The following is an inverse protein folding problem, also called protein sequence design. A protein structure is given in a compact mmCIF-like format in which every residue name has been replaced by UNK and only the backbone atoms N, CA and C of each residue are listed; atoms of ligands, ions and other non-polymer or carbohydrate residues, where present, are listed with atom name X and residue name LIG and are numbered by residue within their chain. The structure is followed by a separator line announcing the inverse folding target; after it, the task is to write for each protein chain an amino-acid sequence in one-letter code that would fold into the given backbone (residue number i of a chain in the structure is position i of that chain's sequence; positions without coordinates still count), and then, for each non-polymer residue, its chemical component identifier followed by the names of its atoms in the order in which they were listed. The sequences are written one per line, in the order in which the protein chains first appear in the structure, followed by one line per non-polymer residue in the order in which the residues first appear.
data_IF_543936240658
#
_entry.id   IF_543936240658
#
_cell.length_a   1.000
_cell.length_b   1.000
_cell.length_c   1.000
_cell.angle_alpha   90.00
_cell.angle_beta   90.00
_cell.angle_gamma   90.00
#
_symmetry.space_group_name_H-M   'P 1'
#
loop_
_entity.id
_entity.type
_entity.pdbx_description
1 polymer ?
#
# COMPACT_ATOMS: atom_id res chain seq x y z
N UNK A 1 -40.21 -42.08 12.39
CA UNK A 1 -39.79 -42.32 11.25
C UNK A 1 -39.75 -41.01 10.16
N UNK A 2 -38.53 -40.55 9.63
CA UNK A 2 -37.97 -40.57 8.44
C UNK A 2 -39.02 -38.79 8.12
N UNK A 3 -39.05 -37.81 8.34
CA UNK A 3 -39.39 -37.05 7.35
C UNK A 3 -38.80 -35.25 7.53
N UNK A 4 -37.61 -35.49 8.70
CA UNK A 4 -36.90 -33.78 8.76
C UNK A 4 -35.41 -34.29 8.23
N UNK A 5 -35.00 -35.39 7.66
CA UNK A 5 -33.55 -35.71 7.35
C UNK A 5 -33.34 -35.27 5.92
N UNK A 6 -34.81 -35.13 5.06
CA UNK A 6 -34.77 -34.85 3.87
C UNK A 6 -34.64 -33.46 3.46
N UNK A 7 -35.39 -32.66 4.15
CA UNK A 7 -35.34 -31.25 3.56
C UNK A 7 -33.85 -30.59 4.12
N UNK A 8 -32.70 -31.03 4.49
CA UNK A 8 -31.51 -30.19 4.94
C UNK A 8 -30.60 -30.80 3.60
N UNK A 9 -30.91 -32.20 2.79
CA UNK A 9 -30.52 -32.81 2.06
C UNK A 9 -30.44 -31.67 0.25
N UNK A 10 -31.58 -31.62 0.23
CA UNK A 10 -31.99 -31.08 -1.08
C UNK A 10 -31.97 -29.20 -1.42
N UNK A 11 -31.73 -28.80 0.34
CA UNK A 11 -31.18 -27.65 0.38
C UNK A 11 -29.44 -27.11 0.11
N UNK A 12 -28.68 -28.17 0.08
CA UNK A 12 -27.02 -27.64 0.17
C UNK A 12 -27.06 -28.20 -1.26
N UNK A 13 -27.49 -28.79 -1.62
CA UNK A 13 -27.16 -29.12 -3.26
C UNK A 13 -27.55 -28.05 -4.68
N UNK A 14 -28.66 -27.06 -4.10
CA UNK A 14 -28.76 -26.30 -4.81
C UNK A 14 -28.26 -24.97 -4.53
N UNK A 15 -27.53 -24.98 -3.70
CA UNK A 15 -26.32 -23.43 -2.91
C UNK A 15 -24.91 -24.47 -3.72
N UNK A 16 -24.78 -25.47 -3.96
CA UNK A 16 -23.63 -25.87 -4.77
C UNK A 16 -23.59 -25.66 -6.00
N UNK A 17 -24.79 -25.49 -6.79
CA UNK A 17 -25.33 -25.29 -7.83
C UNK A 17 -24.86 -23.95 -8.85
N UNK A 18 -25.13 -23.04 -7.98
CA UNK A 18 -24.89 -21.36 -8.21
C UNK A 18 -23.21 -21.33 -7.85
N UNK A 19 -22.44 -21.74 -7.45
CA UNK A 19 -20.91 -21.45 -7.09
C UNK A 19 -20.30 -21.95 -8.01
N UNK A 20 -20.95 -23.02 -8.74
CA UNK A 20 -20.35 -23.52 -9.92
C UNK A 20 -20.24 -22.35 -11.28
N UNK A 21 -21.71 -21.92 -11.20
CA UNK A 21 -22.11 -21.02 -12.59
C UNK A 21 -21.13 -19.84 -12.14
N UNK A 22 -20.92 -19.62 -10.78
CA UNK A 22 -19.93 -18.35 -11.09
C UNK A 22 -18.82 -18.22 -11.30
N UNK A 23 -17.99 -19.65 -11.13
CA UNK A 23 -16.99 -20.31 -11.67
C UNK A 23 -16.66 -20.79 -12.86
N UNK A 24 -17.96 -20.08 -13.94
CA UNK A 24 -17.30 -20.35 -15.39
C UNK A 24 -17.50 -18.95 -16.37
N UNK A 25 -17.52 -18.18 -15.41
CA UNK A 25 -16.40 -17.49 -16.49
C UNK A 25 -15.48 -17.91 -17.36
N UNK A 26 -15.80 -18.21 -18.77
CA UNK A 26 -15.07 -18.38 -19.47
C UNK A 26 -13.29 -17.99 -19.39
N UNK A 27 -11.91 -19.13 -18.91
CA UNK A 27 -10.93 -18.50 -19.43
C UNK A 27 -11.14 -18.70 -20.69
N UNK A 28 -11.69 -17.76 -21.60
CA UNK A 28 -11.04 -17.89 -22.92
C UNK A 28 -8.87 -17.21 -22.79
N UNK A 29 -8.65 -17.81 -23.87
CA UNK A 29 -7.37 -17.99 -23.41
C UNK A 29 -6.77 -16.96 -23.50
N UNK A 30 -5.93 -15.93 -22.96
CA UNK A 30 -5.56 -14.55 -23.02
C UNK A 30 -4.23 -14.90 -22.52
N UNK A 31 -3.31 -15.13 -23.89
CA UNK A 31 -1.97 -15.00 -24.00
C UNK A 31 -1.21 -14.34 -22.68
N UNK A 32 -0.39 -15.21 -22.28
CA UNK A 32 0.72 -14.01 -20.98
C UNK A 32 0.41 -13.02 -20.83
N UNK A 33 -0.11 -12.01 -20.53
CA UNK A 33 -0.08 -10.79 -20.53
C UNK A 33 1.06 -10.18 -19.41
N UNK A 34 1.95 -9.50 -20.13
CA UNK A 34 3.02 -8.82 -19.07
C UNK A 34 2.17 -7.93 -18.04
N UNK A 35 3.25 -7.17 -17.80
CA UNK A 35 2.25 -6.21 -16.15
C UNK A 35 1.64 -5.16 -16.77
N UNK A 36 1.34 -4.95 -18.01
CA UNK A 36 0.52 -4.09 -18.85
C UNK A 36 -0.78 -4.14 -19.44
N UNK A 37 -1.36 -5.32 -18.83
CA UNK A 37 -3.07 -5.04 -19.23
C UNK A 37 -3.93 -4.72 -17.87
N UNK A 38 -4.10 -3.93 -17.60
CA UNK A 38 -4.88 -2.92 -17.21
C UNK A 38 -5.60 -2.80 -17.89
N UNK A 39 -7.36 -3.09 -17.77
CA UNK A 39 -7.93 -3.03 -19.00
C UNK A 39 -8.39 -1.47 -19.04
N UNK A 40 -9.00 -0.80 -20.51
CA UNK A 40 -9.05 0.68 -20.48
C UNK A 40 -10.02 1.47 -19.31
N UNK A 41 -11.18 -0.09 -19.20
CA UNK A 41 -12.55 0.44 -18.42
C UNK A 41 -11.87 0.82 -16.93
N UNK A 42 -11.07 -0.19 -16.42
CA UNK A 42 -10.15 0.15 -15.09
C UNK A 42 -9.86 1.13 -15.09
N UNK A 43 -8.85 1.54 -15.76
CA UNK A 43 -7.99 2.71 -15.91
C UNK A 43 -9.21 3.87 -15.96
N UNK A 44 -9.91 4.22 -16.64
CA UNK A 44 -11.13 5.20 -16.53
C UNK A 44 -11.99 5.15 -15.53
N UNK A 45 -12.48 3.86 -14.75
CA UNK A 45 -12.78 4.06 -13.22
C UNK A 45 -11.54 4.99 -12.13
N UNK A 46 -10.94 4.24 -12.53
CA UNK A 46 -9.29 5.06 -11.59
C UNK A 46 -8.78 6.39 -11.90
N UNK A 47 -9.45 6.17 -12.89
CA UNK A 47 -9.28 8.45 -12.86
C UNK A 47 -10.29 9.00 -12.73
N UNK A 48 -11.50 8.70 -12.68
CA UNK A 48 -12.70 9.00 -11.71
C UNK A 48 -12.58 8.81 -10.53
N UNK A 49 -11.95 8.32 -9.63
CA UNK A 49 -11.67 7.55 -8.63
C UNK A 49 -10.53 8.87 -7.99
N UNK A 50 -9.91 8.98 -8.86
CA UNK A 50 -8.19 9.78 -8.82
C UNK A 50 -9.00 11.47 -8.83
N UNK A 51 -9.85 11.68 -9.57
CA UNK A 51 -10.24 12.89 -9.66
C UNK A 51 -11.09 13.23 -8.58
N UNK A 52 -11.82 12.98 -8.07
CA UNK A 52 -12.43 12.63 -7.10
C UNK A 52 -11.91 12.63 -5.31
N UNK A 53 -11.01 12.05 -5.15
CA UNK A 53 -9.76 12.27 -4.51
C UNK A 53 -8.78 13.49 -4.25
N UNK A 54 -8.67 14.15 -5.75
CA UNK A 54 -7.94 15.20 -6.07
C UNK A 54 -8.72 16.86 -5.13
N UNK A 55 -9.83 16.55 -5.37
CA UNK A 55 -10.87 17.62 -4.97
C UNK A 55 -11.16 17.41 -3.78
N UNK A 56 -10.95 16.21 -3.06
CA UNK A 56 -11.05 16.18 -1.82
C UNK A 56 -9.82 16.83 -0.52
N UNK A 57 -8.43 16.20 -1.90
CA UNK A 57 -7.27 16.76 -1.41
C UNK A 57 -7.19 18.99 -1.30
N UNK A 58 -7.47 18.81 -2.32
CA UNK A 58 -7.71 20.36 -2.30
C UNK A 58 -8.96 21.06 -1.49
N UNK A 59 -9.78 20.41 -0.65
CA UNK A 59 -10.72 20.57 0.72
C UNK A 59 -9.59 20.32 1.92
N UNK A 60 -9.16 19.53 2.11
CA UNK A 60 -8.14 18.81 2.96
C UNK A 60 -6.48 19.07 2.71
N UNK A 61 -6.04 19.60 4.03
CA UNK A 61 -4.25 20.08 3.82
C UNK A 61 -3.34 19.59 3.40
N UNK A 62 -3.42 19.52 1.96
CA UNK A 62 -2.03 18.36 1.32
C UNK A 62 -0.56 18.59 2.39
N UNK A 63 -0.16 19.71 2.53
CA UNK A 63 0.66 20.76 3.33
C UNK A 63 0.99 19.90 4.48
N UNK A 64 -0.58 19.39 5.44
CA UNK A 64 0.17 18.56 6.51
C UNK A 64 0.21 16.72 6.25
N UNK A 65 0.36 16.46 4.83
CA UNK A 65 0.59 14.99 4.39
C UNK A 65 1.80 14.69 4.74
N UNK A 66 2.53 16.15 3.54
CA UNK A 66 3.52 16.28 3.65
C UNK A 66 4.27 16.48 4.99
N UNK A 67 3.95 17.36 6.02
CA UNK A 67 4.15 17.62 7.39
C UNK A 67 5.06 16.27 8.34
N UNK A 68 3.58 15.75 8.16
CA UNK A 68 3.72 14.20 8.63
C UNK A 68 4.39 13.39 8.42
N UNK A 69 4.87 13.21 7.14
CA UNK A 69 5.58 12.23 6.60
C UNK A 69 6.78 12.65 7.40
N UNK A 70 7.25 13.68 6.62
CA UNK A 70 8.49 14.47 6.71
C UNK A 70 8.85 14.05 8.04
N UNK A 71 7.75 14.23 9.28
CA UNK A 71 8.23 14.42 10.83
C UNK A 71 8.56 13.02 11.22
N UNK A 72 7.58 11.75 10.44
CA UNK A 72 7.63 10.59 11.33
C UNK A 72 9.51 9.88 10.13
N UNK A 73 9.60 9.92 9.51
CA UNK A 73 10.55 9.64 8.40
C UNK A 73 11.41 10.00 9.52
N UNK A 74 11.92 11.49 9.62
CA UNK A 74 12.89 12.21 11.12
C UNK A 74 12.98 11.74 12.11
N UNK A 75 11.87 11.21 12.77
CA UNK A 75 11.57 10.88 14.15
C UNK A 75 12.14 9.23 13.80
N UNK A 76 12.12 8.97 12.76
CA UNK A 76 12.50 6.95 12.91
C UNK A 76 13.86 7.19 12.08
N UNK A 77 14.58 7.69 11.69
CA UNK A 77 15.86 8.46 11.18
C UNK A 77 16.78 8.54 12.91
N UNK A 78 15.83 9.62 13.62
CA UNK A 78 16.73 9.71 14.89
C UNK A 78 16.84 8.34 15.95
N UNK A 79 15.52 7.77 16.03
CA UNK A 79 16.00 6.06 16.26
C UNK A 79 16.50 5.74 16.16
N UNK A 80 16.81 5.28 14.61
CA UNK A 80 17.62 4.19 14.21
C UNK A 80 19.09 5.01 14.19
N UNK A 81 19.91 6.26 14.14
CA UNK A 81 20.92 6.64 14.28
C UNK A 81 21.24 6.60 15.47
N UNK A 82 20.80 6.28 16.63
CA UNK A 82 20.37 5.74 18.08
C UNK A 82 20.96 4.51 18.19
N UNK A 83 20.55 3.94 16.94
CA UNK A 83 20.11 2.05 17.31
C UNK A 83 21.55 2.35 16.58
N UNK A 84 22.27 2.50 15.58
CA UNK A 84 23.36 2.62 14.82
C UNK A 84 24.51 2.84 15.86
N UNK A 85 24.79 3.58 16.51
CA UNK A 85 25.91 4.02 17.51
C UNK A 85 25.58 2.90 18.42
N UNK A 86 24.39 2.39 19.34
CA UNK A 86 24.50 1.26 19.97
C UNK A 86 24.80 0.19 19.65
N UNK A 87 25.15 -0.07 18.23
CA UNK A 87 25.89 -1.70 17.66
C UNK A 87 25.37 -2.24 16.85
N UNK A 88 24.30 -1.39 16.11
CA UNK A 88 23.99 -1.46 14.92
C UNK A 88 23.37 -2.71 14.95
N UNK A 89 22.40 -3.48 15.15
CA UNK A 89 21.96 -4.92 14.83
C UNK A 89 20.89 -5.20 14.29
N UNK A 90 20.36 -6.09 13.64
CA UNK A 90 18.93 -6.26 12.62
C UNK A 90 17.82 -5.89 14.04
N UNK A 91 18.50 -6.55 15.09
CA UNK A 91 16.80 -7.00 15.71
C UNK A 91 16.30 -5.63 16.63
N UNK A 92 17.27 -4.61 16.58
CA UNK A 92 16.84 -3.40 16.93
C UNK A 92 15.74 -2.68 15.39
N UNK A 93 16.21 -2.76 14.50
CA UNK A 93 14.96 -2.36 13.44
C UNK A 93 14.07 -3.22 13.49
N UNK A 94 13.76 -4.57 13.86
CA UNK A 94 12.97 -5.24 14.47
C UNK A 94 12.10 -4.72 15.69
N UNK A 95 12.42 -4.24 16.42
CA UNK A 95 11.87 -3.83 17.49
C UNK A 95 11.15 -2.31 17.50
N UNK A 96 12.26 -1.47 16.68
CA UNK A 96 12.20 0.15 16.63
C UNK A 96 11.34 1.04 15.22
N UNK A 97 11.66 -0.39 14.59
CA UNK A 97 10.34 -0.13 13.16
C UNK A 97 9.15 -1.32 13.18
N UNK A 98 9.70 -2.41 12.28
CA UNK A 98 8.91 -3.20 12.59
C UNK A 98 7.54 -4.08 13.07
N UNK A 99 7.89 -3.75 14.75
CA UNK A 99 7.17 -4.25 15.74
C UNK A 99 6.55 -3.31 16.32
N UNK A 100 6.86 -1.97 16.32
CA UNK A 100 6.31 -0.48 16.80
C UNK A 100 5.52 0.18 16.31
N UNK A 101 4.39 0.82 17.43
CA UNK A 101 3.88 2.11 17.21
C UNK A 101 4.44 3.15 16.19
N UNK A 102 5.80 3.23 15.91
CA UNK A 102 6.45 4.92 15.27
C UNK A 102 6.16 3.72 13.84
N UNK A 103 6.62 2.71 14.09
CA UNK A 103 6.91 1.95 12.64
C UNK A 103 5.47 2.26 11.67
N UNK A 104 4.27 1.67 12.57
CA UNK A 104 2.91 1.83 11.71
C UNK A 104 2.64 3.47 11.65
N UNK A 105 3.00 4.46 12.30
CA UNK A 105 2.54 5.44 11.66
C UNK A 105 3.01 6.23 10.83
N UNK A 106 4.84 5.74 10.77
CA UNK A 106 5.63 5.66 9.50
C UNK A 106 4.79 5.32 8.37
N UNK A 107 4.71 4.11 8.29
CA UNK A 107 3.79 3.54 7.16
C UNK A 107 2.51 4.34 6.88
N UNK A 108 1.57 4.65 7.93
CA UNK A 108 0.28 5.55 7.47
C UNK A 108 0.34 6.26 6.78
N UNK A 109 1.39 7.97 7.47
CA UNK A 109 1.79 8.55 7.27
C UNK A 109 2.46 8.44 5.64
N UNK A 110 3.47 7.46 4.78
CA UNK A 110 3.81 7.20 3.57
C UNK A 110 2.77 7.09 2.73
N UNK A 111 2.02 5.90 3.42
CA UNK A 111 0.59 5.66 2.52
C UNK A 111 -0.24 6.38 1.59
N UNK A 112 -0.71 8.16 3.09
CA UNK A 112 -0.91 8.97 2.67
C UNK A 112 -0.29 9.79 1.58
N UNK A 113 1.06 10.22 1.64
CA UNK A 113 2.16 10.64 0.89
C UNK A 113 2.13 10.04 -0.88
N UNK A 114 2.39 8.30 -0.30
CA UNK A 114 1.94 7.62 -1.74
C UNK A 114 0.23 7.45 -2.48
N UNK A 115 -0.11 7.88 -1.88
CA UNK A 115 -1.80 8.06 -2.33
C UNK A 115 -1.75 9.59 -3.39
N UNK A 116 -1.28 10.62 -2.48
CA UNK A 116 -1.44 11.93 -3.00
C UNK A 116 -0.55 11.60 -4.37
N UNK A 117 0.80 11.49 -3.96
CA UNK A 117 1.37 11.48 -5.43
C UNK A 117 0.69 10.83 -6.86
N UNK A 118 0.20 9.23 -6.20
CA UNK A 118 -0.90 8.89 -7.05
C UNK A 118 -1.82 9.45 -7.50
N UNK A 119 -2.45 10.55 -6.97
CA UNK A 119 -3.51 10.98 -7.70
C UNK A 119 -2.90 12.59 -8.54
N UNK A 120 -2.04 12.89 -7.87
CA UNK A 120 -1.74 14.32 -9.08
C UNK A 120 -0.59 13.70 -9.88
N UNK A 121 0.42 12.49 -10.14
CA UNK A 121 1.20 12.06 -11.18
C UNK A 121 0.49 12.38 -12.20
N UNK A 122 1.22 12.43 -13.41
CA UNK A 122 0.28 12.75 -14.52
C UNK A 122 1.14 11.85 -15.84
N UNK A 123 2.13 10.87 -15.25
CA UNK A 123 2.32 9.67 -16.32
C UNK A 123 1.67 8.49 -15.40
N UNK A 124 0.57 7.15 -16.41
CA UNK A 124 0.73 6.23 -15.65
C UNK A 124 1.92 5.48 -15.27
N UNK A 125 2.87 5.08 -15.67
CA UNK A 125 3.91 4.68 -14.87
C UNK A 125 4.67 5.24 -14.12
N UNK A 126 4.52 6.61 -13.17
CA UNK A 126 4.35 7.43 -12.01
C UNK A 126 3.67 6.75 -10.94
N UNK A 127 2.28 7.20 -11.76
CA UNK A 127 0.84 6.43 -10.69
C UNK A 127 1.19 4.99 -10.19
N UNK A 128 1.45 4.18 -11.25
CA UNK A 128 1.20 2.94 -10.72
C UNK A 128 2.57 2.29 -9.95
N UNK A 129 3.47 2.91 -9.92
CA UNK A 129 5.06 3.03 -9.18
C UNK A 129 4.49 3.44 -7.86
N UNK A 130 3.88 5.19 -7.57
CA UNK A 130 3.59 5.28 -6.35
C UNK A 130 2.20 4.34 -5.82
N UNK A 131 1.37 3.71 -6.57
CA UNK A 131 0.15 3.13 -6.13
C UNK A 131 1.20 1.48 -5.15
N UNK A 132 2.20 1.24 -6.01
CA UNK A 132 2.48 0.02 -5.69
C UNK A 132 3.54 0.09 -4.58
N UNK A 133 3.73 1.36 -3.90
CA UNK A 133 4.58 1.87 -2.93
C UNK A 133 2.84 1.42 -1.61
N UNK A 134 2.19 1.43 -2.06
CA UNK A 134 0.66 1.21 -0.73
C UNK A 134 0.52 -0.34 -0.50
N UNK A 135 1.10 -1.22 -1.67
CA UNK A 135 0.81 -2.43 -1.06
C UNK A 135 2.41 -3.13 -0.57
N UNK A 136 1.87 -3.99 0.28
CA UNK A 136 0.85 -4.75 1.04
C UNK A 136 -0.27 -3.92 2.36
N UNK A 137 -1.33 -4.15 2.40
CA UNK A 137 -2.10 -3.56 3.28
C UNK A 137 -2.45 -3.63 4.93
N UNK A 138 -1.13 -4.45 5.25
CA UNK A 138 -1.10 -4.27 6.60
C UNK A 138 0.33 -3.54 6.76
N UNK A 139 0.28 -2.73 7.80
CA UNK A 139 1.75 -1.87 8.28
C UNK A 139 2.82 -2.76 8.59
N UNK A 140 2.43 -3.94 9.38
CA UNK A 140 3.36 -4.86 9.80
C UNK A 140 4.23 -5.77 7.99
N UNK A 141 3.35 -6.08 7.59
CA UNK A 141 3.86 -6.60 6.12
C UNK A 141 4.35 -5.86 5.80
N UNK A 142 4.09 -4.45 5.09
CA UNK A 142 4.47 -3.73 4.53
C UNK A 142 6.17 -3.26 4.77
N UNK A 143 6.41 -2.73 5.96
CA UNK A 143 7.46 -2.52 7.10
C UNK A 143 8.34 -4.02 6.69
N UNK A 144 7.76 -4.92 7.19
CA UNK A 144 8.09 -6.29 6.78
C UNK A 144 9.48 -6.04 5.32
N UNK A 145 8.52 -5.54 4.50
CA UNK A 145 9.19 -5.43 2.60
C UNK A 145 10.50 -4.56 2.78
N UNK A 146 10.52 -3.57 3.56
CA UNK A 146 11.61 -2.76 3.27
C UNK A 146 12.26 -2.57 3.94
N UNK A 147 11.99 -3.18 5.36
CA UNK A 147 13.10 -2.76 6.94
C UNK A 147 13.32 -4.19 7.46
N UNK A 148 12.72 -5.88 6.75
CA UNK A 148 13.00 -6.95 6.87
C UNK A 148 14.52 -7.17 7.32
N UNK A 149 15.37 -7.53 8.15
CA UNK A 149 16.72 -8.02 7.56
C UNK A 149 17.52 -6.78 7.63
N UNK A 150 17.48 -5.54 7.63
CA UNK A 150 17.99 -4.70 7.64
C UNK A 150 18.48 -4.38 8.95
N UNK A 151 19.94 -3.86 8.93
CA UNK A 151 20.48 -2.67 9.77
C UNK A 151 20.40 -2.02 10.03
N UNK A 152 20.37 -1.25 11.72
CA UNK A 152 19.69 0.09 11.51
C UNK A 152 20.49 1.17 10.58
N UNK A 153 21.68 1.10 9.63
CA UNK A 153 22.64 1.68 8.98
C UNK A 153 21.67 1.56 7.13
N UNK A 154 21.32 0.28 7.33
CA UNK A 154 20.41 0.01 5.69
C UNK A 154 18.95 0.89 6.31
N UNK A 155 18.20 0.26 7.04
CA UNK A 155 17.31 1.21 7.25
C UNK A 155 17.06 2.91 7.27
N UNK A 156 18.49 3.58 7.45
CA UNK A 156 18.52 4.61 6.99
C UNK A 156 18.43 5.31 5.85
N UNK A 157 19.36 4.25 5.29
CA UNK A 157 19.23 4.60 3.40
C UNK A 157 18.03 4.47 3.17
N UNK A 158 17.32 3.13 3.25
CA UNK A 158 16.00 3.09 3.09
C UNK A 158 14.55 4.43 2.97
N UNK A 159 14.70 5.29 4.76
CA UNK A 159 14.58 6.19 4.96
C UNK A 159 14.71 7.47 4.34
N UNK A 160 15.93 7.35 3.64
CA UNK A 160 16.66 9.00 3.16
C UNK A 160 15.79 8.31 1.58
N UNK A 161 15.37 7.62 0.45
CA UNK A 161 14.89 7.02 -0.07
C UNK A 161 13.40 7.77 -0.28
N UNK A 162 12.93 7.32 1.20
CA UNK A 162 11.47 7.67 1.33
C UNK A 162 11.60 9.51 1.39
N UNK A 163 12.54 10.20 2.29
CA UNK A 163 12.67 11.10 2.03
C UNK A 163 13.04 12.01 0.58
N UNK A 164 13.78 11.43 0.10
CA UNK A 164 13.17 12.22 -1.03
C UNK A 164 12.36 11.86 -2.15
N UNK A 165 11.40 10.44 -1.75
CA UNK A 165 10.02 10.57 -2.28
C UNK A 165 9.32 11.68 -2.15
N UNK A 166 9.35 11.86 -0.62
CA UNK A 166 8.62 13.15 0.10
C UNK A 166 8.44 14.68 -0.77
N UNK A 167 9.82 14.64 -1.27
CA UNK A 167 9.99 16.02 -1.55
C UNK A 167 9.55 15.94 -3.16
N UNK A 168 9.83 14.72 -4.01
CA UNK A 168 9.65 14.67 -5.35
C UNK A 168 7.93 14.51 -5.42
N UNK A 169 6.96 14.16 -4.99
CA UNK A 169 5.97 13.95 -4.78
C UNK A 169 5.14 15.25 -4.07
N UNK A 170 5.21 16.05 -3.25
CA UNK A 170 5.09 17.80 -2.83
C UNK A 170 5.68 18.46 -3.86
N UNK A 171 6.72 18.54 -4.87
CA UNK A 171 6.90 18.63 -6.28
C UNK A 171 5.72 18.85 -7.27
N UNK A 172 5.35 17.64 -7.28
CA UNK A 172 4.52 17.23 -8.11
C UNK A 172 2.81 17.83 -7.93
N UNK A 173 2.83 17.74 -6.94
CA UNK A 173 1.13 18.43 -6.49
C UNK A 173 1.01 19.45 -5.70
N UNK A 174 2.36 20.50 -6.02
CA UNK A 174 2.25 21.79 -5.64
C UNK A 174 2.06 22.57 -7.08
N UNK A 175 2.10 21.87 -7.82
CA UNK A 175 2.01 22.05 -10.08
C UNK A 175 0.57 22.07 -9.91
#
# INVERSE_FOLDING_TARGET
MKRTAIAIKTGLILGLGALLILASCKSQDTTTAGPDNVSDSARKVQDRVDSLRKTHYLNNDLSIIFLDATSWIMKTQMALTRAEIAGNKKAMVDSLVINSTQGDTLYLTLRRMYEAGAVFATSYTEKDQYRAMREPDSSKLWLQKYFQGNTPTEALTTLQKFQNDATVINKIVRR
#
